data_IF_959390465152
#
_entry.id   IF_959390465152
#
_cell.length_a   1.000
_cell.length_b   1.000
_cell.length_c   1.000
_cell.angle_alpha   90.00
_cell.angle_beta   90.00
_cell.angle_gamma   90.00
#
_symmetry.space_group_name_H-M   'P 1'
#
loop_
_entity.id
_entity.type
_entity.pdbx_description
1 polymer ?
#
# COMPACT_ATOMS: atom_id res chain seq x y z
N UNK A 1 -11.19 -36.09 -2.34
CA UNK A 1 -11.77 -34.24 -1.98
C UNK A 1 -10.89 -33.71 -2.35
N UNK A 2 -11.04 -32.31 -3.22
CA UNK A 2 -9.95 -31.16 -3.75
C UNK A 2 -9.39 -30.84 -2.31
N UNK A 3 -8.08 -30.74 -2.72
CA UNK A 3 -7.24 -29.72 -2.35
C UNK A 3 -7.35 -28.63 -1.78
N UNK A 4 -7.48 -28.10 -0.24
CA UNK A 4 -7.91 -27.03 0.75
C UNK A 4 -6.50 -26.28 0.20
N UNK A 5 -6.89 -25.30 -0.22
CA UNK A 5 -5.25 -24.31 -0.22
C UNK A 5 -5.71 -22.64 0.25
N UNK A 6 -5.28 -22.41 1.67
CA UNK A 6 -5.21 -20.83 2.23
C UNK A 6 -3.78 -20.52 2.26
N UNK A 7 -4.36 -18.74 1.53
CA UNK A 7 -3.61 -17.87 1.32
C UNK A 7 -2.97 -16.74 2.28
N UNK A 8 -2.07 -16.88 2.78
CA UNK A 8 -1.41 -15.35 3.98
C UNK A 8 -0.98 -14.68 3.26
N UNK A 9 -1.11 -13.25 2.76
CA UNK A 9 -0.84 -12.09 2.18
C UNK A 9 -0.15 -11.03 3.21
N UNK A 10 1.02 -11.21 3.52
CA UNK A 10 1.50 -10.06 4.40
C UNK A 10 2.59 -8.94 3.93
N UNK A 11 2.68 -7.40 4.50
CA UNK A 11 2.80 -6.44 3.90
C UNK A 11 2.24 -5.63 2.89
N UNK A 12 2.70 -5.49 1.88
CA UNK A 12 1.95 -4.21 1.25
C UNK A 12 1.23 -4.52 0.20
N UNK A 13 0.29 -3.84 -0.72
CA UNK A 13 -0.79 -3.82 -1.62
C UNK A 13 -0.02 -4.31 -2.71
N UNK A 14 0.95 -4.27 -3.37
CA UNK A 14 1.79 -5.24 -4.18
C UNK A 14 1.49 -6.44 -3.80
N UNK A 15 2.26 -7.02 -2.95
CA UNK A 15 2.11 -8.25 -2.47
C UNK A 15 0.67 -8.84 -2.49
N UNK A 16 -0.15 -8.33 -2.16
CA UNK A 16 -1.64 -8.30 -2.42
C UNK A 16 -1.88 -9.06 -3.65
N UNK A 17 -2.17 -7.88 -4.76
CA UNK A 17 -2.38 -7.92 -6.26
C UNK A 17 -1.75 -9.66 -6.90
N UNK A 18 0.24 -9.83 -6.28
CA UNK A 18 0.80 -11.10 -6.70
C UNK A 18 -0.20 -12.27 -5.72
N UNK A 19 -0.56 -12.11 -4.57
CA UNK A 19 -1.45 -13.01 -3.86
C UNK A 19 -2.63 -13.55 -4.95
N UNK A 20 -3.39 -12.40 -5.39
CA UNK A 20 -4.71 -12.37 -5.79
C UNK A 20 -4.74 -13.24 -7.06
N UNK A 21 -3.07 -12.91 -8.08
CA UNK A 21 -2.92 -13.50 -8.92
C UNK A 21 -2.21 -15.20 -9.24
N UNK A 22 -1.86 -15.64 -8.07
CA UNK A 22 -1.86 -16.99 -7.73
C UNK A 22 -3.17 -17.74 -7.31
N UNK A 23 -4.01 -16.92 -6.47
CA UNK A 23 -5.32 -17.66 -5.87
C UNK A 23 -6.10 -18.34 -7.35
N UNK A 24 -5.76 -16.93 -8.67
CA UNK A 24 -6.62 -17.23 -9.70
C UNK A 24 -6.48 -18.15 -10.42
N UNK A 25 -5.12 -18.55 -10.32
CA UNK A 25 -4.34 -19.97 -10.95
C UNK A 25 -4.75 -21.33 -10.29
N UNK A 26 -4.72 -21.22 -8.79
CA UNK A 26 -4.86 -22.33 -8.60
C UNK A 26 -6.35 -22.86 -8.13
N UNK A 27 -7.27 -21.57 -8.27
CA UNK A 27 -8.89 -21.84 -8.60
C UNK A 27 -9.01 -22.41 -9.49
N UNK A 28 -8.40 -22.12 -10.74
CA UNK A 28 -8.28 -22.12 -12.28
C UNK A 28 -8.08 -23.65 -12.40
N UNK A 29 -6.63 -23.77 -11.84
CA UNK A 29 -6.35 -25.88 -11.75
C UNK A 29 -7.32 -26.61 -10.85
N UNK A 30 -8.31 -26.18 -9.90
CA UNK A 30 -9.34 -27.00 -9.26
C UNK A 30 -8.95 -27.60 -7.92
N UNK A 31 -8.64 -26.42 -7.83
CA UNK A 31 -7.91 -26.17 -5.84
C UNK A 31 -9.16 -25.64 -5.53
N UNK A 32 -9.08 -26.29 -3.94
CA UNK A 32 -10.43 -25.26 -3.05
C UNK A 32 -9.60 -24.32 -2.54
N UNK A 33 -10.07 -22.53 -3.02
CA UNK A 33 -10.00 -21.90 -1.74
C UNK A 33 -10.74 -21.63 -0.79
N UNK A 34 -9.18 -21.63 0.33
CA UNK A 34 -10.12 -21.64 1.79
C UNK A 34 -9.65 -20.20 2.86
N UNK A 35 -10.39 -19.52 3.54
CA UNK A 35 -10.02 -18.37 3.85
C UNK A 35 -9.08 -18.28 5.00
N UNK A 36 -8.95 -19.09 5.72
CA UNK A 36 -8.57 -19.89 7.43
C UNK A 36 -7.34 -20.76 7.09
N UNK A 37 -6.29 -20.24 7.45
CA UNK A 37 -5.47 -21.15 7.22
C UNK A 37 -5.30 -22.53 8.27
N UNK A 38 -6.18 -22.90 8.84
CA UNK A 38 -6.32 -23.50 9.46
C UNK A 38 -7.23 -25.13 9.25
N UNK A 39 -8.22 -24.34 8.27
CA UNK A 39 -9.14 -25.05 7.37
C UNK A 39 -8.22 -25.60 5.96
N UNK A 40 -6.79 -25.21 5.58
CA UNK A 40 -6.30 -25.57 4.65
C UNK A 40 -5.74 -27.13 4.63
N UNK A 41 -5.30 -27.62 2.88
CA UNK A 41 -3.92 -28.73 3.55
C UNK A 41 -2.84 -28.05 3.14
N UNK A 42 -3.21 -26.96 2.51
CA UNK A 42 -1.44 -26.25 1.98
C UNK A 42 -2.29 -24.79 2.15
N UNK A 43 -0.77 -24.45 2.89
CA UNK A 43 -0.91 -23.14 3.49
C UNK A 43 0.02 -22.42 2.52
N UNK A 44 0.07 -21.30 1.78
CA UNK A 44 0.70 -20.63 0.85
C UNK A 44 1.12 -18.86 1.64
N UNK A 45 2.41 -18.29 2.27
CA UNK A 45 2.76 -17.26 2.89
C UNK A 45 3.30 -16.44 1.88
N UNK A 46 2.52 -15.70 1.73
CA UNK A 46 3.35 -14.14 0.59
C UNK A 46 3.89 -13.49 1.15
N UNK A 47 5.18 -12.98 1.68
CA UNK A 47 6.12 -12.59 2.85
C UNK A 47 6.15 -11.34 2.60
N UNK A 48 5.97 -10.95 3.64
CA UNK A 48 7.51 -9.32 3.23
C UNK A 48 8.96 -9.57 4.07
N UNK A 49 9.64 -8.63 3.42
CA UNK A 49 11.07 -8.24 3.65
C UNK A 49 11.65 -7.20 3.65
N UNK A 50 10.90 -6.41 4.12
CA UNK A 50 11.32 -5.04 3.09
C UNK A 50 11.79 -3.82 4.92
N UNK A 51 11.44 -4.33 5.91
CA UNK A 51 11.66 -3.37 7.57
C UNK A 51 11.81 -4.62 8.41
N UNK A 52 12.54 -4.72 8.98
CA UNK A 52 12.84 -5.59 10.37
C UNK A 52 10.71 -5.96 10.94
N UNK A 53 10.48 -5.13 11.42
CA UNK A 53 9.31 -5.23 11.81
C UNK A 53 8.32 -6.03 10.93
N UNK A 54 7.97 -5.71 9.70
CA UNK A 54 7.61 -6.63 8.73
C UNK A 54 8.39 -8.07 8.49
N UNK A 55 9.86 -8.42 8.47
CA UNK A 55 10.29 -9.92 8.82
C UNK A 55 9.91 -10.70 10.08
N UNK A 56 10.27 -9.79 11.24
CA UNK A 56 9.43 -10.15 11.86
C UNK A 56 7.80 -11.02 12.09
N UNK A 57 6.96 -10.32 11.65
CA UNK A 57 5.60 -10.82 11.46
C UNK A 57 5.64 -11.67 10.72
N UNK A 58 6.64 -11.60 9.58
CA UNK A 58 6.69 -13.21 8.61
C UNK A 58 7.21 -14.20 9.32
N UNK A 59 7.90 -14.49 9.65
CA UNK A 59 8.92 -15.08 10.61
C UNK A 59 7.73 -15.77 11.54
N UNK A 60 6.99 -14.87 12.35
CA UNK A 60 5.80 -15.53 13.56
C UNK A 60 4.92 -16.17 12.36
N UNK A 61 4.42 -15.91 11.65
CA UNK A 61 2.98 -16.44 10.88
C UNK A 61 3.84 -17.77 10.45
N UNK A 62 4.84 -17.63 9.98
CA UNK A 62 5.87 -19.10 9.42
C UNK A 62 5.73 -19.92 10.65
N UNK A 63 6.43 -19.69 11.57
CA UNK A 63 6.32 -21.06 12.64
C UNK A 63 4.77 -20.90 13.47
N UNK A 64 3.70 -20.40 13.61
CA UNK A 64 2.69 -20.32 13.93
C UNK A 64 2.21 -21.65 13.00
N UNK A 65 2.58 -21.29 11.45
CA UNK A 65 1.78 -22.19 10.38
C UNK A 65 2.80 -23.77 10.90
N UNK A 66 3.86 -23.81 11.05
CA UNK A 66 5.12 -24.74 11.12
C UNK A 66 4.13 -25.70 12.40
N UNK A 67 3.61 -24.65 13.33
CA UNK A 67 3.16 -25.32 14.59
C UNK A 67 1.49 -26.05 14.23
N UNK A 68 0.99 -25.74 13.15
CA UNK A 68 -0.17 -26.72 12.15
C UNK A 68 -0.17 -27.84 11.76
N UNK A 69 1.17 -27.38 10.89
CA UNK A 69 1.87 -28.85 10.39
C UNK A 69 2.20 -29.37 10.90
N UNK A 70 2.61 -29.41 12.38
CA UNK A 70 3.34 -30.41 13.64
C UNK A 70 2.17 -31.36 14.07
N UNK A 71 0.96 -30.58 14.27
CA UNK A 71 -0.33 -31.18 14.67
C UNK A 71 -0.89 -31.75 13.92
N UNK A 72 -0.83 -31.75 12.34
CA UNK A 72 -1.28 -32.34 11.78
C UNK A 72 -2.52 -31.81 10.92
N UNK A 73 -3.00 -30.42 11.65
CA UNK A 73 -4.01 -29.90 11.21
C UNK A 73 -4.10 -29.15 9.60
N UNK A 74 -2.35 -28.58 9.18
CA UNK A 74 -2.14 -28.34 7.78
C UNK A 74 -1.15 -29.27 7.45
N UNK A 75 -0.91 -29.70 6.38
CA UNK A 75 0.07 -30.53 5.40
C UNK A 75 1.35 -30.11 4.49
N UNK A 76 0.66 -28.89 4.20
CA UNK A 76 2.18 -28.45 3.40
C UNK A 76 2.53 -26.77 3.99
N UNK A 77 3.25 -26.42 3.22
CA UNK A 77 3.51 -24.92 3.61
C UNK A 77 4.15 -24.40 2.25
N UNK A 78 4.14 -23.68 1.47
CA UNK A 78 5.00 -22.99 0.53
C UNK A 78 5.01 -21.45 1.01
N UNK A 79 6.33 -21.03 0.75
CA UNK A 79 6.85 -19.85 1.62
C UNK A 79 7.09 -19.00 -0.12
N UNK A 80 6.44 -17.63 -0.59
CA UNK A 80 7.02 -16.58 -1.31
C UNK A 80 6.79 -15.32 -0.79
N UNK A 81 7.41 -14.14 -1.84
CA UNK A 81 7.60 -12.98 -1.45
C UNK A 81 8.75 -12.57 -1.12
N UNK A 82 8.69 -10.65 -0.48
CA UNK A 82 9.88 -10.29 -0.63
C UNK A 82 11.04 -10.75 0.30
N UNK A 83 10.26 -11.28 0.90
CA UNK A 83 11.18 -12.41 2.14
C UNK A 83 12.49 -13.06 1.53
N UNK A 84 11.58 -13.95 1.10
CA UNK A 84 12.33 -15.29 0.65
C UNK A 84 13.36 -14.77 -0.98
N UNK A 85 12.28 -13.99 -1.73
CA UNK A 85 13.28 -13.05 -2.60
C UNK A 85 14.90 -12.72 -2.06
N UNK A 86 14.28 -11.86 -1.01
CA UNK A 86 15.82 -11.05 -0.33
C UNK A 86 16.63 -12.30 0.38
N UNK A 87 16.26 -13.11 0.44
CA UNK A 87 17.43 -14.05 1.63
C UNK A 87 17.78 -15.65 0.68
N UNK A 88 16.49 -15.97 -0.51
CA UNK A 88 16.61 -16.91 -0.94
C UNK A 88 17.19 -18.64 -0.40
N UNK A 89 18.54 -18.68 -1.11
CA UNK A 89 18.94 -19.87 -0.13
C UNK A 89 18.94 -19.76 0.86
N UNK A 90 19.30 -18.83 2.04
CA UNK A 90 19.29 -18.81 3.50
C UNK A 90 18.00 -18.72 3.64
N UNK A 91 17.19 -18.44 2.87
CA UNK A 91 15.98 -18.58 3.71
C UNK A 91 15.16 -19.92 3.54
N UNK A 92 15.43 -20.87 2.45
CA UNK A 92 15.67 -21.99 2.46
C UNK A 92 16.06 -22.78 3.29
N UNK A 93 17.64 -22.84 4.13
CA UNK A 93 17.86 -23.75 4.85
C UNK A 93 17.27 -23.15 6.43
N UNK A 94 17.00 -21.98 6.68
CA UNK A 94 16.20 -21.53 8.29
C UNK A 94 14.84 -22.26 8.41
N UNK A 95 14.37 -22.10 7.06
CA UNK A 95 12.46 -22.43 7.13
C UNK A 95 12.34 -23.84 6.99
N UNK A 96 12.61 -25.20 7.74
CA UNK A 96 12.56 -26.30 7.52
C UNK A 96 11.28 -26.36 7.10
N UNK A 97 10.51 -26.09 8.21
CA UNK A 97 9.40 -26.16 8.26
C UNK A 97 8.33 -26.08 6.68
N UNK A 98 8.59 -25.51 5.69
CA UNK A 98 8.58 -25.22 4.54
C UNK A 98 8.74 -26.71 3.49
N UNK A 99 7.72 -26.91 2.59
CA UNK A 99 8.03 -28.07 1.09
C UNK A 99 8.29 -26.83 0.40
N UNK A 100 7.89 -25.79 0.39
CA UNK A 100 8.88 -24.95 -0.70
C UNK A 100 8.71 -23.63 -0.16
N UNK A 101 10.24 -23.04 -1.36
CA UNK A 101 10.62 -21.51 -0.59
C UNK A 101 11.02 -21.14 -1.95
N UNK A 102 10.23 -20.36 -2.54
CA UNK A 102 10.26 -19.78 -3.71
C UNK A 102 10.25 -18.22 -4.17
N UNK A 103 11.16 -17.86 -5.05
CA UNK A 103 10.84 -16.53 -5.03
C UNK A 103 9.88 -15.45 -5.92
N UNK A 104 10.04 -14.26 -6.06
CA UNK A 104 8.85 -13.87 -6.60
C UNK A 104 8.24 -13.57 -8.24
N UNK A 105 9.67 -14.05 -8.93
CA UNK A 105 9.74 -14.84 -10.28
C UNK A 105 9.30 -16.00 -10.71
N UNK A 106 8.96 -16.99 -9.55
CA UNK A 106 8.04 -18.49 -9.18
C UNK A 106 6.85 -18.17 -9.20
N UNK A 107 6.00 -17.16 -8.88
CA UNK A 107 5.04 -17.02 -8.50
C UNK A 107 3.82 -17.51 -9.21
N UNK A 108 4.28 -17.28 -11.16
CA UNK A 108 3.51 -17.70 -12.22
C UNK A 108 3.63 -19.46 -11.93
N UNK A 109 4.37 -20.20 -11.69
CA UNK A 109 4.60 -21.23 -11.45
C UNK A 109 3.81 -22.01 -10.02
N UNK A 110 3.26 -21.46 -9.68
CA UNK A 110 2.32 -21.64 -8.46
C UNK A 110 1.81 -22.83 -8.19
N UNK A 111 1.03 -23.17 -9.32
CA UNK A 111 0.53 -24.39 -9.66
C UNK A 111 1.10 -25.77 -9.73
N UNK A 112 2.18 -25.53 -10.48
CA UNK A 112 3.31 -26.65 -11.05
C UNK A 112 4.45 -27.06 -9.45
N UNK A 113 4.55 -25.83 -9.06
CA UNK A 113 5.24 -25.98 -7.61
C UNK A 113 4.46 -26.77 -6.18
N UNK A 114 2.92 -26.27 -6.51
CA UNK A 114 2.08 -26.91 -5.64
C UNK A 114 1.76 -28.62 -5.79
N UNK A 115 2.05 -29.31 -7.53
CA UNK A 115 1.65 -30.37 -7.54
C UNK A 115 2.99 -31.46 -7.15
N UNK A 116 4.30 -30.90 -7.26
CA UNK A 116 5.35 -31.39 -6.69
C UNK A 116 5.42 -31.37 -5.53
N UNK A 117 4.93 -30.23 -4.68
CA UNK A 117 5.07 -30.10 -2.84
C UNK A 117 3.85 -31.56 -2.42
N UNK A 118 3.14 -31.88 -3.05
CA UNK A 118 1.90 -32.54 -3.13
C UNK A 118 2.21 -33.85 -2.96
N UNK A 119 3.01 -33.95 -4.38
CA UNK A 119 3.85 -35.27 -4.76
C UNK A 119 4.87 -36.16 -3.53
N UNK A 120 5.22 -34.82 -2.87
CA UNK A 120 6.19 -34.99 -1.53
C UNK A 120 7.72 -34.49 -1.68
N UNK A 121 7.93 -33.83 -2.74
CA UNK A 121 9.02 -33.29 -3.24
C UNK A 121 9.06 -31.49 -2.69
N UNK A 122 9.93 -31.36 -1.98
CA UNK A 122 10.79 -30.02 -1.47
C UNK A 122 11.10 -29.64 -2.74
N UNK A 123 10.93 -28.27 -2.73
CA UNK A 123 11.22 -27.42 -3.83
C UNK A 123 11.82 -25.87 -3.52
N UNK A 124 12.92 -26.04 -4.04
CA UNK A 124 13.86 -24.38 -3.88
C UNK A 124 13.72 -24.00 -4.68
N UNK A 125 13.62 -22.88 -5.55
CA UNK A 125 13.38 -22.02 -6.84
C UNK A 125 13.71 -20.89 -6.84
N UNK A 126 14.62 -20.18 -7.11
CA UNK A 126 14.38 -18.51 -7.24
C UNK A 126 14.95 -18.33 -8.41
N UNK A 127 13.96 -17.93 -9.32
CA UNK A 127 13.17 -17.21 -11.26
C UNK A 127 13.75 -15.80 -11.23
N UNK A 128 13.89 -15.25 -12.31
CA UNK A 128 14.87 -13.83 -12.64
C UNK A 128 13.63 -12.93 -12.44
N UNK A 129 14.16 -12.43 -11.68
CA UNK A 129 12.61 -10.97 -11.28
C UNK A 129 12.06 -10.06 -12.19
N UNK A 130 12.89 -10.21 -13.54
CA UNK A 130 11.89 -9.94 -14.59
C UNK A 130 10.92 -11.07 -15.04
N UNK A 131 10.71 -12.08 -14.37
CA UNK A 131 9.79 -12.73 -14.83
C UNK A 131 8.68 -13.10 -13.96
N UNK A 132 8.28 -11.62 -12.78
CA UNK A 132 7.32 -11.54 -12.42
C UNK A 132 6.21 -10.92 -13.25
N UNK A 133 5.23 -11.53 -12.90
CA UNK A 133 4.14 -11.14 -13.06
C UNK A 133 3.47 -9.75 -13.48
N UNK A 134 3.21 -9.18 -14.41
CA UNK A 134 3.01 -7.54 -14.89
C UNK A 134 0.92 -7.58 -14.81
N UNK A 135 0.63 -8.62 -15.35
CA UNK A 135 -0.78 -8.88 -16.20
C UNK A 135 -1.56 -10.55 -15.59
N UNK A 136 -2.63 -10.74 -15.22
CA UNK A 136 -3.19 -11.89 -15.18
C UNK A 136 -4.48 -11.59 -14.61
N UNK A 137 -5.22 -12.91 -14.47
CA UNK A 137 -6.32 -12.73 -13.88
C UNK A 137 -6.09 -13.30 -12.63
N UNK A 138 -7.19 -12.56 -11.85
CA UNK A 138 -7.16 -11.97 -10.20
C UNK A 138 -8.52 -12.99 -9.88
N UNK A 139 -8.69 -13.01 -8.51
CA UNK A 139 -9.45 -13.33 -7.05
C UNK A 139 -9.32 -12.15 -6.04
N UNK A 140 -10.27 -11.23 -6.23
CA UNK A 140 -10.47 -9.73 -5.42
C UNK A 140 -10.88 -10.45 -4.01
N UNK A 141 -9.70 -10.16 -3.27
CA UNK A 141 -9.78 -10.43 -1.88
C UNK A 141 -9.76 -9.17 -1.04
N UNK A 142 -9.87 -8.10 -0.99
CA UNK A 142 -10.17 -6.68 -1.10
C UNK A 142 -11.68 -6.64 -0.60
N UNK A 143 -12.14 -5.82 0.09
CA UNK A 143 -14.05 -5.64 0.01
C UNK A 143 -14.62 -5.45 -1.36
N UNK A 144 -15.25 -6.03 -1.76
CA UNK A 144 -16.14 -6.16 -3.55
C UNK A 144 -16.07 -5.05 -4.29
N UNK A 145 -15.92 -3.87 -3.70
CA UNK A 145 -15.97 -2.23 -4.26
C UNK A 145 -14.78 -1.75 -4.34
N UNK A 146 -13.69 -2.38 -3.62
CA UNK A 146 -12.54 -1.36 -4.19
C UNK A 146 -11.36 -2.17 -4.59
N UNK A 147 -10.65 -2.66 -5.34
CA UNK A 147 -9.31 -3.20 -6.10
C UNK A 147 -7.73 -1.59 -6.13
N UNK A 148 -6.72 -2.71 -5.18
CA UNK A 148 -5.75 -2.04 -5.66
C UNK A 148 -5.21 -2.25 -7.70
N UNK A 149 -4.84 -1.44 -8.36
CA UNK A 149 -4.53 -1.79 -9.55
C UNK A 149 -2.88 -1.23 -9.73
N UNK A 150 -2.51 -2.82 -10.24
CA UNK A 150 -0.78 -2.46 -9.88
C UNK A 150 -0.29 -2.28 -11.24
N UNK A 151 0.06 -0.80 -11.48
CA UNK A 151 0.63 -0.10 -12.93
C UNK A 151 1.91 -0.25 -13.66
N UNK A 152 2.61 -1.20 -12.38
CA UNK A 152 4.05 -1.48 -12.61
C UNK A 152 4.67 -1.93 -11.47
N UNK A 153 5.92 -2.68 -12.20
CA UNK A 153 6.46 -3.34 -10.69
C UNK A 153 8.12 -3.35 -10.92
N UNK A 154 8.76 -2.99 -9.71
CA UNK A 154 9.90 -2.57 -9.17
C UNK A 154 10.51 -1.35 -9.13
N UNK A 155 11.78 -0.84 -8.92
CA UNK A 155 11.89 0.56 -8.59
C UNK A 155 13.54 0.69 -8.90
N UNK A 156 13.49 1.48 -9.80
CA UNK A 156 14.88 2.50 -10.22
C UNK A 156 15.26 3.47 -10.04
N UNK A 157 14.74 3.91 -8.43
CA UNK A 157 15.04 5.30 -7.83
C UNK A 157 16.39 5.29 -7.14
N UNK A 158 16.78 4.15 -6.69
CA UNK A 158 17.79 3.52 -5.94
C UNK A 158 18.58 4.81 -4.82
N UNK A 159 17.26 4.49 -3.53
CA UNK A 159 17.22 5.51 -2.58
C UNK A 159 18.22 4.50 -1.71
N UNK A 160 19.12 5.46 -0.92
CA UNK A 160 20.53 4.36 -0.20
C UNK A 160 19.66 3.46 0.71
N UNK A 161 18.56 3.77 1.49
CA UNK A 161 17.91 3.53 2.69
C UNK A 161 17.22 2.16 2.08
N UNK A 162 16.82 2.06 0.89
CA UNK A 162 16.20 1.05 0.39
C UNK A 162 16.07 -0.13 -0.43
N UNK A 163 15.64 -1.65 -0.52
CA UNK A 163 16.16 -3.08 -0.68
C UNK A 163 15.37 -3.08 -1.82
N UNK A 164 14.21 -2.58 -2.18
CA UNK A 164 13.03 -2.50 -3.71
C UNK A 164 13.34 -3.22 -4.80
N UNK A 165 14.90 -2.22 -5.24
CA UNK A 165 15.67 -2.59 -6.43
C UNK A 165 16.45 -3.97 -6.49
N UNK A 166 16.97 -4.74 -4.88
CA UNK A 166 17.10 -5.92 -4.72
C UNK A 166 16.47 -6.77 -4.95
N UNK A 167 15.03 -6.26 -4.42
CA UNK A 167 13.82 -7.52 -4.31
C UNK A 167 13.31 -7.83 -5.68
N UNK A 168 12.84 -6.36 -6.01
CA UNK A 168 11.95 -6.33 -6.66
C UNK A 168 12.69 -5.83 -8.64
N UNK A 169 13.74 -5.89 -8.89
CA UNK A 169 14.42 -5.94 -9.73
C UNK A 169 14.24 -4.26 -10.27
N UNK A 170 14.65 -3.64 -11.36
CA UNK A 170 14.57 -2.24 -12.55
C UNK A 170 12.72 -2.49 -12.62
N UNK A 171 12.27 -0.86 -12.78
CA UNK A 171 10.85 -0.55 -12.82
C UNK A 171 10.67 -0.70 -14.48
N UNK A 172 9.55 -1.58 -14.02
CA UNK A 172 8.73 -2.30 -15.43
C UNK A 172 7.66 -1.49 -15.58
N UNK A 173 6.43 -0.68 -16.25
CA UNK A 173 5.19 -0.54 -16.47
C UNK A 173 4.61 -1.93 -17.11
N UNK A 174 3.23 -1.71 -16.70
CA UNK A 174 2.34 -2.57 -17.33
C UNK A 174 1.95 -1.36 -18.49
N UNK A 175 1.52 -2.21 -19.59
CA UNK A 175 1.60 -1.47 -20.97
C UNK A 175 -0.28 -0.84 -20.75
N UNK A 176 -0.50 0.22 -21.35
CA UNK A 176 -1.79 1.19 -20.70
C UNK A 176 -3.21 1.02 -21.30
N UNK A 177 -2.96 -0.69 -22.31
CA UNK A 177 -3.96 -1.37 -23.28
C UNK A 177 -4.28 -1.95 -21.46
N UNK A 178 -3.32 -3.21 -20.81
CA UNK A 178 -3.26 -4.19 -20.40
C UNK A 178 -3.92 -3.57 -18.88
N UNK A 179 -3.40 -2.38 -18.27
CA UNK A 179 -4.10 -1.19 -16.92
C UNK A 179 -5.35 -1.35 -17.24
N UNK A 180 -6.10 -1.03 -18.54
CA UNK A 180 -7.21 -0.30 -18.64
C UNK A 180 -7.91 -1.51 -18.57
N UNK A 181 -7.47 -2.81 -19.94
CA UNK A 181 -8.75 -4.08 -19.18
C UNK A 181 -8.36 -4.65 -18.12
N UNK A 182 -7.62 -4.73 -17.58
CA UNK A 182 -7.81 -4.91 -16.07
C UNK A 182 -8.87 -4.37 -15.20
N UNK A 183 -8.50 -2.86 -15.62
CA UNK A 183 -9.44 -1.75 -14.74
C UNK A 183 -11.34 -1.98 -15.14
N UNK A 184 -11.20 -2.39 -16.54
CA UNK A 184 -12.46 -2.59 -17.13
C UNK A 184 -13.65 -3.54 -16.21
N UNK A 185 -11.88 -4.82 -16.29
CA UNK A 185 -12.62 -6.47 -15.81
C UNK A 185 -13.20 -6.33 -14.38
N UNK A 186 -12.49 -5.51 -13.23
CA UNK A 186 -12.80 -4.75 -12.20
C UNK A 186 -14.19 -4.26 -12.28
N UNK A 187 -14.52 -3.25 -13.06
CA UNK A 187 -15.72 -2.41 -12.86
C UNK A 187 -17.02 -3.04 -13.04
N UNK A 188 -16.40 -4.39 -14.27
CA UNK A 188 -17.39 -5.39 -14.43
C UNK A 188 -17.71 -6.35 -13.36
N UNK A 189 -16.82 -6.28 -12.30
CA UNK A 189 -16.91 -7.28 -11.16
C UNK A 189 -17.14 -6.50 -10.26
N UNK A 190 -17.99 -5.21 -10.34
CA UNK A 190 -18.50 -4.00 -8.76
C UNK A 190 -17.32 -3.53 -8.72
N UNK A 191 -16.33 -3.33 -8.78
CA UNK A 191 -15.44 -2.57 -8.19
C UNK A 191 -15.85 -0.94 -8.85
N UNK A 192 -15.75 0.05 -7.74
CA UNK A 192 -16.22 1.36 -7.76
C UNK A 192 -15.39 2.33 -6.96
N UNK A 193 -13.96 1.60 -6.72
CA UNK A 193 -12.60 2.33 -6.70
C UNK A 193 -11.59 1.89 -6.79
N UNK A 194 -10.94 2.66 -7.58
CA UNK A 194 -9.22 2.59 -8.41
C UNK A 194 -8.52 2.95 -7.45
N UNK A 195 -7.60 1.92 -6.64
CA UNK A 195 -6.39 2.54 -6.34
C UNK A 195 -5.14 2.17 -6.96
N UNK A 196 -4.53 3.27 -7.57
CA UNK A 196 -3.49 3.22 -8.61
C UNK A 196 -2.13 2.86 -7.90
N UNK A 197 -1.57 1.62 -7.91
CA UNK A 197 -0.32 1.59 -7.05
C UNK A 197 1.01 1.29 -7.87
N UNK A 198 2.03 1.44 -7.73
CA UNK A 198 3.06 0.77 -7.79
C UNK A 198 4.47 1.67 -6.89
N UNK A 199 5.58 1.17 -7.30
CA UNK A 199 6.92 1.43 -6.33
C UNK A 199 7.19 3.12 -6.28
N UNK A 200 6.84 3.76 -7.80
CA UNK A 200 6.90 4.89 -7.87
C UNK A 200 5.60 4.86 -8.95
N UNK A 201 4.60 5.63 -8.42
CA UNK A 201 3.50 5.44 -10.02
C UNK A 201 4.19 6.61 -10.81
N UNK A 202 4.67 7.94 -10.22
CA UNK A 202 4.71 9.09 -11.24
C UNK A 202 5.53 8.97 -12.41
N UNK A 203 6.44 7.67 -12.12
CA UNK A 203 7.25 7.21 -13.34
C UNK A 203 6.64 6.12 -14.36
N UNK A 204 5.56 6.39 -14.44
CA UNK A 204 4.73 5.25 -15.40
C UNK A 204 4.87 5.74 -16.81
N UNK A 205 5.10 4.86 -16.99
CA UNK A 205 5.43 4.50 -18.92
C UNK A 205 6.51 5.11 -19.32
N UNK A 206 7.73 5.61 -18.30
CA UNK A 206 8.93 6.10 -18.87
C UNK A 206 9.67 5.40 -19.69
N UNK A 207 9.62 4.08 -19.09
CA UNK A 207 10.32 2.75 -20.05
C UNK A 207 9.73 2.26 -21.22
N UNK A 208 8.51 2.18 -20.81
CA UNK A 208 7.48 2.14 -22.28
C UNK A 208 7.59 3.17 -23.44
N UNK A 209 7.22 4.06 -23.33
CA UNK A 209 7.12 5.11 -24.00
C UNK A 209 8.19 6.50 -23.99
N UNK A 210 9.28 6.40 -23.59
CA UNK A 210 9.83 7.37 -22.80
C UNK A 210 9.90 8.96 -22.72
N UNK A 211 8.57 8.90 -21.74
CA UNK A 211 8.01 9.36 -20.74
C UNK A 211 6.94 9.32 -20.07
N UNK A 212 6.86 9.73 -18.78
CA UNK A 212 5.69 9.26 -17.60
C UNK A 212 4.75 10.09 -18.56
N UNK A 213 3.59 8.81 -18.72
CA UNK A 213 1.95 8.37 -19.07
C UNK A 213 0.99 8.40 -17.80
N UNK A 214 1.48 8.63 -16.54
CA UNK A 214 0.61 9.03 -15.05
C UNK A 214 -0.88 9.25 -15.66
N UNK A 215 -0.57 10.94 -16.22
CA UNK A 215 -1.78 11.68 -15.90
C UNK A 215 -2.87 11.26 -17.38
N UNK A 216 -2.49 10.63 -18.30
CA UNK A 216 -3.15 10.28 -19.71
C UNK A 216 -3.88 9.21 -19.21
N UNK A 217 -2.92 7.84 -18.48
CA UNK A 217 -3.74 6.40 -17.73
C UNK A 217 -4.89 7.19 -16.52
N UNK A 218 -4.72 8.12 -15.72
CA UNK A 218 -5.40 8.43 -14.71
C UNK A 218 -7.08 8.97 -15.57
N UNK A 219 -6.82 9.59 -16.53
CA UNK A 219 -8.30 10.29 -16.79
C UNK A 219 -8.46 8.99 -17.84
N UNK A 220 -8.06 8.34 -18.57
CA UNK A 220 -8.20 6.81 -19.15
C UNK A 220 -9.45 6.42 -17.98
N UNK A 221 -8.69 5.89 -16.70
CA UNK A 221 -9.35 5.23 -15.94
C UNK A 221 -10.69 5.91 -15.16
N UNK A 222 -10.51 7.32 -15.00
CA UNK A 222 -11.69 8.04 -14.56
C UNK A 222 -13.35 7.99 -15.68
N UNK A 223 -13.08 7.66 -16.80
CA UNK A 223 -14.10 7.31 -17.97
C UNK A 223 -14.57 6.14 -18.36
N UNK A 224 -13.98 5.33 -17.17
CA UNK A 224 -14.50 3.60 -17.15
C UNK A 224 -15.77 3.50 -16.63
N UNK A 225 -16.55 2.71 -17.47
CA UNK A 225 -18.11 2.96 -16.73
C UNK A 225 -17.96 2.07 -15.16
N UNK A 226 -18.95 2.22 -14.31
CA UNK A 226 -19.09 2.11 -12.73
C UNK A 226 -17.81 2.28 -11.70
N UNK A 227 -16.74 3.19 -12.32
CA UNK A 227 -15.77 3.48 -11.57
C UNK A 227 -16.30 4.77 -10.80
N UNK A 228 -16.25 5.17 -10.00
CA UNK A 228 -16.60 6.47 -9.05
C UNK A 228 -15.83 7.32 -8.29
N UNK A 229 -14.44 6.81 -7.84
CA UNK A 229 -13.27 6.63 -7.38
C UNK A 229 -12.13 5.99 -8.27
N UNK A 230 -11.07 7.15 -7.98
CA UNK A 230 -9.95 6.73 -8.87
C UNK A 230 -9.05 7.47 -7.67
N UNK A 231 -7.93 6.71 -6.95
CA UNK A 231 -7.00 7.08 -5.97
C UNK A 231 -5.72 6.94 -6.66
N UNK A 232 -4.62 7.55 -6.56
CA UNK A 232 -3.12 7.21 -6.84
C UNK A 232 -2.43 7.29 -5.49
N UNK A 233 -1.80 6.29 -5.40
CA UNK A 233 -0.96 6.24 -4.49
C UNK A 233 0.70 5.94 -4.86
N UNK A 234 1.89 6.18 -3.80
CA UNK A 234 3.07 6.47 -3.81
C UNK A 234 4.00 7.28 -5.06
N UNK A 235 3.66 8.60 -4.83
CA UNK A 235 3.31 9.58 -6.04
C UNK A 235 5.59 10.17 -5.65
N UNK A 236 6.37 10.63 -6.01
CA UNK A 236 7.85 11.07 -5.94
C UNK A 236 7.66 12.66 -6.33
N UNK A 237 7.87 13.83 -4.87
CA UNK A 237 7.78 15.09 -5.32
C UNK A 237 8.16 15.61 -6.42
N UNK A 238 9.76 15.05 -6.67
CA UNK A 238 10.66 15.87 -7.67
C UNK A 238 9.44 15.26 -9.43
N UNK A 239 8.64 14.71 -9.30
CA UNK A 239 8.02 14.23 -10.55
C UNK A 239 6.38 14.66 -10.54
N UNK A 240 6.17 15.51 -9.92
CA UNK A 240 4.54 15.86 -9.92
C UNK A 240 4.60 17.05 -10.97
N UNK A 241 3.84 16.71 -11.97
CA UNK A 241 3.80 17.52 -13.27
C UNK A 241 2.37 18.07 -12.98
N UNK A 242 2.30 19.49 -14.08
CA UNK A 242 1.48 20.46 -14.14
C UNK A 242 -0.38 19.64 -14.43
N UNK A 243 0.39 18.68 -15.28
CA UNK A 243 -0.79 17.36 -16.33
C UNK A 243 -0.97 17.00 -15.54
N UNK A 244 -0.79 16.38 -14.28
CA UNK A 244 -1.10 15.23 -12.90
C UNK A 244 -2.23 16.41 -12.15
N UNK A 245 -1.57 17.87 -11.78
CA UNK A 245 -2.46 18.41 -11.06
C UNK A 245 -3.65 19.04 -11.86
N UNK A 246 -3.82 19.15 -12.91
CA UNK A 246 -4.92 18.98 -13.84
C UNK A 246 -5.73 17.62 -13.94
N UNK A 247 -5.09 16.67 -13.59
CA UNK A 247 -6.30 15.41 -13.71
C UNK A 247 -6.91 15.44 -12.42
N UNK A 248 -6.41 16.06 -11.23
CA UNK A 248 -6.61 15.77 -9.55
C UNK A 248 -7.37 16.86 -9.60
N UNK A 249 -7.55 18.12 -10.04
CA UNK A 249 -8.43 19.42 -10.15
C UNK A 249 -9.63 19.25 -11.40
N UNK A 250 -9.58 18.69 -12.52
CA UNK A 250 -10.35 18.62 -12.96
C UNK A 250 -11.47 17.69 -13.22
N UNK A 251 -10.92 15.96 -13.41
CA UNK A 251 -11.42 15.30 -13.40
C UNK A 251 -12.72 14.24 -12.36
N UNK A 252 -13.76 14.05 -12.27
CA UNK A 252 -14.47 14.48 -11.53
C UNK A 252 -14.38 12.56 -10.50
N UNK A 253 -14.16 11.57 -11.25
CA UNK A 253 -14.15 10.63 -9.97
C UNK A 253 -12.61 10.24 -9.97
N UNK A 254 -11.67 11.35 -10.24
CA UNK A 254 -9.83 11.97 -9.39
C UNK A 254 -10.68 12.16 -7.90
N UNK A 255 -9.89 11.04 -7.07
CA UNK A 255 -10.16 11.83 -5.94
C UNK A 255 -9.25 13.06 -5.62
N UNK A 256 -9.51 13.93 -4.84
CA UNK A 256 -8.29 14.95 -4.47
C UNK A 256 -7.44 14.30 -3.35
N UNK A 257 -6.79 13.41 -3.48
CA UNK A 257 -5.57 13.02 -3.26
C UNK A 257 -4.01 12.85 -3.48
N UNK A 258 -3.43 12.96 -2.58
CA UNK A 258 -1.90 12.83 -3.41
C UNK A 258 -0.84 12.15 -2.12
N UNK A 259 -0.33 11.03 -2.16
CA UNK A 259 0.10 10.07 -0.84
C UNK A 259 1.84 11.06 -1.87
N UNK A 260 2.17 11.81 -1.35
CA UNK A 260 3.41 12.34 -1.69
C UNK A 260 4.50 11.59 -0.48
N UNK A 261 5.51 10.62 -0.30
CA UNK A 261 7.00 10.38 0.36
C UNK A 261 8.16 11.28 0.40
N UNK A 262 7.83 12.12 1.23
CA UNK A 262 9.06 13.51 0.72
C UNK A 262 10.23 13.25 1.71
N UNK A 263 10.07 11.92 2.79
CA UNK A 263 10.99 11.25 3.66
C UNK A 263 11.82 11.44 4.67
N UNK A 264 12.29 13.42 4.35
CA UNK A 264 12.84 14.42 5.05
C UNK A 264 12.78 15.50 4.43
N UNK A 265 13.43 16.55 5.08
CA UNK A 265 12.99 18.31 4.53
C UNK A 265 14.22 18.45 3.93
N UNK A 266 15.40 18.11 4.71
CA UNK A 266 16.57 18.93 4.92
C UNK A 266 17.59 17.81 3.77
N UNK A 267 18.21 19.06 2.84
CA UNK A 267 19.02 19.01 2.02
C UNK A 267 20.06 17.93 1.93
N UNK A 268 20.91 17.98 2.81
CA UNK A 268 22.17 17.11 3.18
C UNK A 268 21.28 15.77 3.31
N UNK A 269 20.33 15.67 4.15
CA UNK A 269 19.69 14.13 4.39
C UNK A 269 19.13 13.56 3.03
N UNK A 270 18.69 14.51 2.44
CA UNK A 270 18.00 13.88 1.15
C UNK A 270 19.07 13.38 0.11
N UNK A 271 20.27 14.44 0.35
CA UNK A 271 21.04 13.85 -0.78
C UNK A 271 21.74 12.83 -0.35
N UNK A 272 21.70 12.71 0.62
CA UNK A 272 22.33 11.33 1.65
C UNK A 272 21.31 10.19 1.03
N UNK A 273 20.32 10.57 1.53
CA UNK A 273 19.30 9.26 0.72
C UNK A 273 19.03 8.95 -0.59
N UNK A 274 19.86 10.03 -1.22
CA UNK A 274 19.81 9.90 -2.40
C UNK A 274 18.26 10.38 -3.28
N UNK A 275 18.23 11.14 -2.61
CA UNK A 275 16.73 11.93 -3.28
C UNK A 275 16.65 13.62 -3.73
N UNK A 276 15.99 14.06 -4.65
CA UNK A 276 16.52 15.41 -5.13
C UNK A 276 15.64 15.98 -3.80
N UNK A 277 16.02 17.36 -3.75
CA UNK A 277 15.12 18.69 -3.10
C UNK A 277 15.50 19.09 -2.16
N UNK A 278 15.36 19.96 -1.29
CA UNK A 278 15.69 21.24 -0.17
C UNK A 278 13.88 21.18 0.12
N UNK A 279 14.25 21.62 1.97
CA UNK A 279 13.14 22.43 2.21
C UNK A 279 12.24 23.78 1.33
N UNK A 280 13.10 24.67 0.73
CA UNK A 280 12.22 25.38 0.15
C UNK A 280 11.46 24.73 -1.24
N UNK A 281 11.89 23.85 -1.90
CA UNK A 281 11.34 23.38 -2.75
C UNK A 281 10.32 22.10 -2.57
N UNK A 282 10.31 21.97 -1.22
CA UNK A 282 9.16 20.83 -0.65
C UNK A 282 8.14 21.81 -0.75
N UNK A 283 8.30 23.29 0.27
CA UNK A 283 7.64 24.30 0.28
C UNK A 283 6.89 24.76 -0.76
N UNK A 284 7.33 25.22 -1.83
CA UNK A 284 7.00 25.59 -2.71
C UNK A 284 6.36 24.60 -3.65
N UNK A 285 6.42 23.62 -3.54
CA UNK A 285 5.74 22.09 -4.07
C UNK A 285 4.70 21.99 -3.62
N UNK A 286 4.50 21.93 -2.58
CA UNK A 286 3.05 21.52 -1.23
C UNK A 286 2.54 22.90 -1.79
N UNK A 287 2.71 24.24 -1.78
CA UNK A 287 2.33 25.34 -1.41
C UNK A 287 1.08 25.21 -2.86
N UNK A 288 2.30 25.06 -3.80
CA UNK A 288 1.72 24.93 -5.32
C UNK A 288 0.45 23.63 -5.56
N UNK A 289 0.77 23.28 -5.38
CA UNK A 289 -0.02 21.71 -4.90
C UNK A 289 -2.17 22.39 -4.81
N UNK A 290 -1.40 22.65 -3.44
CA UNK A 290 -2.74 23.31 -2.92
C UNK A 290 -3.37 24.64 -3.77
N UNK A 291 -2.59 25.33 -4.03
CA UNK A 291 -3.28 26.09 -4.79
C UNK A 291 -4.16 26.02 -6.02
N UNK A 292 -3.18 25.10 -7.10
CA UNK A 292 -4.09 24.10 -7.66
C UNK A 292 -5.36 23.43 -7.65
N UNK A 293 -5.24 22.61 -6.55
CA UNK A 293 -6.27 21.43 -6.15
C UNK A 293 -6.71 21.88 -4.76
N UNK A 294 -7.29 23.13 -4.40
CA UNK A 294 -7.59 23.50 -2.94
C UNK A 294 -7.95 22.36 -2.22
N UNK A 295 -9.02 21.45 -2.49
CA UNK A 295 -9.55 20.60 -1.77
C UNK A 295 -8.47 18.92 -1.47
N UNK A 296 -7.21 19.13 -1.90
CA UNK A 296 -6.45 18.11 -1.69
C UNK A 296 -6.33 18.02 -0.54
N UNK A 297 -6.35 16.41 -0.32
CA UNK A 297 -5.52 15.58 0.78
C UNK A 297 -3.70 15.56 0.69
N UNK A 298 -3.15 15.84 1.33
CA UNK A 298 -2.13 15.87 1.10
C UNK A 298 -1.53 13.96 2.61
N UNK A 299 -0.95 13.16 2.29
CA UNK A 299 -0.36 12.14 2.30
C UNK A 299 0.83 12.24 2.44
N UNK A 300 1.98 12.37 3.72
CA UNK A 300 3.33 12.24 3.33
C UNK A 300 3.86 11.01 4.23
N UNK A 301 5.01 10.87 4.40
CA UNK A 301 5.70 9.66 4.65
C UNK A 301 7.31 10.25 5.34
N UNK A 302 8.10 9.78 6.70
CA UNK A 302 8.86 10.43 6.73
C UNK A 302 9.90 9.31 7.71
N UNK A 303 11.29 9.48 7.19
CA UNK A 303 12.42 8.96 7.80
C UNK A 303 13.19 9.52 8.96
N UNK A 304 12.96 9.38 10.35
CA UNK A 304 13.86 9.57 11.58
C UNK A 304 15.14 9.26 11.77
N UNK A 305 16.10 9.82 12.27
CA UNK A 305 17.40 9.08 12.66
C UNK A 305 17.80 8.65 11.61
N UNK A 306 17.82 9.12 10.30
CA UNK A 306 18.81 8.69 9.18
C UNK A 306 20.29 8.95 9.56
N UNK A 307 21.12 7.74 9.00
CA UNK A 307 22.83 8.20 8.92
C UNK A 307 23.18 9.90 9.19
N UNK A 308 23.89 9.98 10.08
CA UNK A 308 23.71 12.08 10.06
C UNK A 308 23.38 12.84 10.56
N UNK A 309 21.61 12.39 10.66
CA UNK A 309 21.06 12.99 11.20
C UNK A 309 21.58 13.90 12.26
N UNK A 310 21.53 15.07 12.61
CA UNK A 310 21.69 16.00 13.83
C UNK A 310 20.77 16.56 14.26
N UNK A 311 20.48 17.05 15.51
CA UNK A 311 19.51 17.35 16.52
C UNK A 311 18.66 18.51 15.66
N UNK A 312 19.33 19.51 14.99
CA UNK A 312 19.36 20.68 14.21
C UNK A 312 18.25 20.24 13.31
N UNK A 313 19.08 19.19 12.39
CA UNK A 313 18.10 18.88 10.98
C UNK A 313 16.98 18.41 11.51
N UNK A 314 16.66 17.20 12.61
CA UNK A 314 15.21 16.92 13.40
C UNK A 314 14.66 18.25 13.58
N UNK A 315 14.73 18.89 14.37
CA UNK A 315 14.56 20.33 14.68
C UNK A 315 13.94 20.63 13.35
N UNK A 316 14.20 21.13 12.73
CA UNK A 316 13.58 21.52 11.27
C UNK A 316 12.56 21.56 10.73
N UNK A 317 13.09 19.53 10.56
CA UNK A 317 11.64 18.70 10.37
C UNK A 317 10.45 18.73 10.81
N UNK A 318 10.87 18.85 12.10
CA UNK A 318 9.26 18.91 13.14
C UNK A 318 8.65 20.59 12.61
N UNK A 319 9.95 21.73 12.58
CA UNK A 319 8.87 23.18 12.24
C UNK A 319 8.41 22.81 10.87
N UNK A 320 9.08 22.02 10.03
CA UNK A 320 8.68 21.89 8.64
C UNK A 320 7.28 21.65 8.45
N UNK A 321 6.98 19.70 9.38
CA UNK A 321 5.90 19.34 9.42
C UNK A 321 4.72 20.14 9.55
N UNK A 322 5.27 20.93 11.02
CA UNK A 322 4.42 22.10 11.45
C UNK A 322 3.82 22.88 10.84
N UNK A 323 4.62 23.61 9.90
CA UNK A 323 3.92 24.70 8.78
C UNK A 323 3.42 23.95 7.60
N UNK A 324 3.80 22.75 7.33
CA UNK A 324 2.89 22.30 5.65
C UNK A 324 1.94 21.60 6.24
N UNK A 325 1.24 21.29 7.45
CA UNK A 325 0.49 20.79 7.83
C UNK A 325 -0.55 19.42 6.77
N UNK A 326 0.51 18.66 6.68
CA UNK A 326 -0.38 17.53 6.06
C UNK A 326 -1.31 17.14 6.76
N UNK A 327 -2.37 16.27 6.13
CA UNK A 327 -3.98 15.69 6.35
C UNK A 327 -3.40 14.45 6.89
N UNK A 328 -2.37 13.66 6.62
CA UNK A 328 -2.11 12.59 6.74
C UNK A 328 -0.49 12.25 6.98
N UNK A 329 0.02 11.55 7.60
CA UNK A 329 1.33 11.55 7.97
C UNK A 329 1.88 10.29 8.56
N UNK A 330 2.72 9.44 7.82
CA UNK A 330 3.29 8.40 8.99
C UNK A 330 4.78 8.67 8.91
N UNK A 331 5.31 8.22 9.95
CA UNK A 331 6.71 8.55 10.65
C UNK A 331 7.23 7.54 10.91
N UNK A 332 8.60 6.85 10.74
CA UNK A 332 9.18 5.85 10.91
C UNK A 332 10.61 6.12 11.42
N UNK A 333 11.12 5.08 12.03
CA UNK A 333 12.54 5.13 12.99
C UNK A 333 13.46 4.52 11.98
N UNK A 334 14.49 5.38 11.42
CA UNK A 334 15.37 4.91 10.07
C UNK A 334 16.16 2.66 10.61
N UNK A 335 15.50 2.29 9.48
CA UNK A 335 15.50 1.12 9.91
C UNK A 335 16.75 0.54 9.28
N UNK A 336 18.06 -0.12 9.71
CA UNK A 336 19.49 -0.73 9.33
C UNK A 336 19.02 -1.93 8.28
N UNK A 337 18.81 -1.65 7.16
CA UNK A 337 18.37 -2.97 5.96
C UNK A 337 19.70 -3.52 5.40
N UNK A 338 20.29 -4.59 5.76
CA UNK A 338 21.23 -5.40 5.25
C UNK A 338 21.37 -5.23 3.72
N UNK A 339 22.26 -4.99 3.26
CA UNK A 339 22.42 -4.73 1.81
C UNK A 339 22.31 -3.54 0.95
N UNK A 340 21.70 -2.10 1.61
CA UNK A 340 21.30 -1.02 1.83
C UNK A 340 22.56 0.01 1.43
N UNK A 341 22.87 0.85 0.97
CA UNK A 341 24.03 1.39 1.38
C UNK A 341 24.08 2.43 2.47
N UNK A 342 22.81 2.71 2.82
CA UNK A 342 22.49 3.74 4.43
C UNK A 342 23.04 2.58 5.32
N UNK A 343 23.03 1.55 5.20
CA UNK A 343 23.35 0.25 6.26
C UNK A 343 25.03 0.59 6.36
N UNK A 344 25.89 1.04 5.50
CA UNK A 344 27.18 1.40 5.38
C UNK A 344 27.78 2.11 5.78
N UNK A 345 26.81 2.94 6.21
CA UNK A 345 27.37 4.79 6.68
C UNK A 345 27.70 4.42 7.92
N UNK A 346 28.81 5.08 8.59
CA UNK A 346 29.71 4.59 10.08
C UNK A 346 28.41 6.15 10.72
N UNK A 347 28.18 6.94 10.81
CA UNK A 347 27.55 8.26 11.43
C UNK A 347 26.16 7.28 11.89
N UNK A 348 25.87 6.31 12.11
CA UNK A 348 24.15 5.95 12.31
C UNK A 348 24.06 6.24 14.09
N UNK A 349 22.56 6.66 13.94
CA UNK A 349 21.96 7.53 14.95
C UNK A 349 21.80 6.27 15.80
N UNK A 350 21.29 6.32 17.27
CA UNK A 350 21.14 5.44 17.87
C UNK A 350 19.91 5.01 18.10
N UNK A 351 19.25 4.03 18.20
CA UNK A 351 17.76 2.99 17.71
C UNK A 351 17.08 3.91 18.81
N UNK A 352 17.36 3.92 19.74
CA UNK A 352 16.53 4.44 20.85
C UNK A 352 15.88 6.16 20.45
N UNK A 353 17.38 7.12 19.71
CA UNK A 353 17.13 8.60 19.35
C UNK A 353 16.33 8.26 17.83
N UNK A 354 16.23 7.45 17.53
CA UNK A 354 15.62 7.22 15.94
C UNK A 354 13.99 7.35 16.63
N UNK A 355 13.76 6.18 17.42
CA UNK A 355 12.58 5.93 17.43
C UNK A 355 11.91 7.21 18.39
N UNK A 356 12.50 7.63 19.27
CA UNK A 356 11.93 9.13 19.91
C UNK A 356 11.69 9.88 19.30
N UNK A 357 12.35 10.29 18.16
CA UNK A 357 12.66 11.14 17.00
C UNK A 357 11.07 10.64 16.47
N UNK A 358 10.44 9.79 15.98
CA UNK A 358 9.61 9.57 15.39
C UNK A 358 8.41 9.28 16.09
N UNK A 359 8.38 9.27 17.11
CA UNK A 359 7.46 9.62 18.36
C UNK A 359 6.58 11.23 18.12
N UNK A 360 8.08 12.18 18.59
CA UNK A 360 7.85 13.27 18.33
C UNK A 360 7.35 13.47 17.08
N UNK A 361 7.21 13.45 16.01
CA UNK A 361 6.87 13.87 14.57
C UNK A 361 5.31 13.36 14.79
N UNK A 362 5.33 11.88 15.28
CA UNK A 362 3.82 11.66 15.45
C UNK A 362 2.70 11.76 16.28
N UNK A 363 3.10 12.87 17.85
CA UNK A 363 2.85 13.51 18.44
C UNK A 363 2.54 14.65 17.96
N UNK A 364 3.46 15.33 17.19
CA UNK A 364 2.88 16.59 16.46
C UNK A 364 1.68 16.41 15.60
N UNK A 365 1.72 15.53 14.88
CA UNK A 365 0.91 14.99 13.46
C UNK A 365 -0.76 14.86 13.94
N UNK A 366 -0.14 14.25 15.28
CA UNK A 366 -1.77 14.11 15.83
C UNK A 366 -2.43 15.12 16.25
N UNK A 367 -1.95 16.29 16.76
CA UNK A 367 -2.44 17.87 16.83
C UNK A 367 -2.62 18.34 15.65
N UNK A 368 -2.24 18.21 14.60
CA UNK A 368 -2.19 18.44 13.20
C UNK A 368 -4.06 17.56 13.02
N UNK A 369 -3.90 16.93 13.10
CA UNK A 369 -4.81 15.94 12.58
C UNK A 369 -5.88 16.16 13.21
N UNK A 370 -5.98 16.33 14.56
CA UNK A 370 -7.54 16.59 15.38
C UNK A 370 -7.92 17.67 15.12
N UNK A 371 -6.97 19.11 15.05
CA UNK A 371 -7.28 20.61 14.11
C UNK A 371 -7.66 20.22 12.55
N UNK A 372 -7.60 19.76 11.97
CA UNK A 372 -8.06 19.67 10.32
C UNK A 372 -9.40 18.71 10.61
N UNK A 373 -9.46 17.73 11.32
CA UNK A 373 -11.09 17.03 11.97
C UNK A 373 -12.00 17.94 12.19
N UNK A 374 -11.14 18.59 13.16
CA UNK A 374 -12.39 19.90 13.78
C UNK A 374 -12.91 20.69 12.82
N UNK A 375 -12.08 21.03 11.86
CA UNK A 375 -12.50 22.17 10.83
C UNK A 375 -13.43 21.59 9.97
N UNK A 376 -13.73 20.15 9.97
CA UNK A 376 -14.40 19.30 9.28
C UNK A 376 -15.95 19.16 9.95
N UNK A 377 -16.00 19.72 11.27
CA UNK A 377 -17.75 19.76 11.37
C UNK A 377 -18.62 20.53 11.35
N UNK A 378 -19.99 19.82 11.04
CA UNK A 378 -21.12 20.47 10.21
C UNK A 378 -20.56 20.08 8.54
N UNK A 379 -19.55 19.55 8.05
CA UNK A 379 -19.07 20.00 6.50
C UNK A 379 -19.88 18.24 6.40
N UNK A 380 -20.39 18.38 5.13
CA UNK A 380 -21.34 17.59 4.21
C UNK A 380 -20.20 16.62 3.20
N UNK A 381 -19.74 15.25 3.44
CA UNK A 381 -19.17 14.73 2.46
C UNK A 381 -19.63 13.46 1.90
N UNK A 382 -19.19 12.95 0.69
CA UNK A 382 -18.94 11.63 0.61
C UNK A 382 -18.64 10.35 1.38
N UNK A 383 -18.79 9.53 1.88
CA UNK A 383 -18.58 8.43 2.36
C UNK A 383 -18.83 7.42 1.50
N UNK A 384 -18.01 5.83 1.52
CA UNK A 384 -18.44 4.52 0.91
C UNK A 384 -18.44 4.09 2.11
N UNK A 385 -19.77 3.03 2.42
CA UNK A 385 -19.81 2.49 3.41
C UNK A 385 -18.68 0.78 3.33
N UNK A 386 -17.96 0.92 4.14
CA UNK A 386 -17.12 -0.58 4.32
C UNK A 386 -17.90 -1.76 5.42
N UNK A 387 -18.82 -1.61 6.13
CA UNK A 387 -19.08 -2.17 7.30
C UNK A 387 -19.95 -1.88 8.40
N UNK A 388 -20.44 -2.71 9.52
CA UNK A 388 -20.91 -2.15 10.75
C UNK A 388 -20.91 -2.70 12.25
N UNK A 389 -20.01 -1.81 12.94
CA UNK A 389 -19.49 -2.12 13.98
C UNK A 389 -20.72 -2.68 15.04
N UNK A 390 -20.97 -3.71 15.39
CA UNK A 390 -21.79 -4.53 16.19
C UNK A 390 -21.51 -3.99 17.48
N UNK A 391 -20.49 -3.51 17.83
CA UNK A 391 -20.26 -2.86 19.68
C UNK A 391 -20.70 -1.74 19.42
N UNK A 392 -20.18 -0.39 18.64
CA UNK A 392 -20.19 0.98 18.60
C UNK A 392 -22.13 0.79 18.25
N UNK A 393 -22.47 -0.26 17.72
CA UNK A 393 -23.93 0.46 16.89
C UNK A 393 -24.14 1.30 15.67
N UNK A 394 -22.75 1.23 15.13
CA UNK A 394 -22.88 2.26 13.72
C UNK A 394 -22.52 1.65 12.63
N UNK A 395 -22.58 2.16 11.38
CA UNK A 395 -21.60 1.89 10.38
C UNK A 395 -20.22 2.32 10.39
N UNK A 396 -19.32 1.79 9.73
CA UNK A 396 -18.16 2.77 9.26
C UNK A 396 -18.00 2.59 8.01
N UNK A 397 -16.95 3.66 7.76
CA UNK A 397 -16.39 3.41 6.01
C UNK A 397 -14.60 4.57 5.81
N UNK A 398 -15.01 5.70 4.66
CA UNK A 398 -14.12 6.44 4.21
C UNK A 398 -14.76 7.44 3.54
N UNK A 399 -13.76 8.46 3.55
CA UNK A 399 -14.45 9.60 2.95
C UNK A 399 -13.24 9.64 1.47
N UNK A 400 -13.21 10.30 0.44
CA UNK A 400 -12.22 10.53 -0.50
C UNK A 400 -10.76 11.09 0.16
N UNK A 401 -10.52 11.88 1.33
CA UNK A 401 -9.65 11.69 2.01
C UNK A 401 -9.01 10.58 2.45
N UNK A 402 -9.63 9.64 2.38
CA UNK A 402 -9.18 8.40 2.99
C UNK A 402 -8.78 7.28 2.23
N UNK A 403 -7.13 6.92 2.50
CA UNK A 403 -7.10 5.29 1.59
C UNK A 403 -7.33 4.16 2.74
N UNK A 404 -7.76 3.34 2.10
CA UNK A 404 -7.73 2.36 2.51
C UNK A 404 -6.74 1.72 3.82
N UNK A 405 -6.87 0.78 4.81
CA UNK A 405 -5.99 0.61 6.28
C UNK A 405 -5.12 1.25 6.20
N UNK A 406 -5.07 2.19 5.39
CA UNK A 406 -4.00 3.31 6.19
C UNK A 406 -4.06 4.78 6.64
N UNK A 407 -5.36 5.26 6.24
CA UNK A 407 -5.82 6.20 7.13
C UNK A 407 -6.71 6.10 7.86
N UNK A 408 -7.66 7.29 8.15
CA UNK A 408 -8.73 7.28 9.14
C UNK A 408 -10.19 6.80 8.68
N UNK A 409 -11.20 6.42 9.53
CA UNK A 409 -12.46 6.32 9.36
C UNK A 409 -13.45 7.31 9.32
N UNK A 410 -14.41 6.71 8.78
CA UNK A 410 -15.87 7.71 9.39
C UNK A 410 -16.66 6.83 10.11
N UNK A 411 -17.48 6.84 11.45
CA UNK A 411 -18.26 6.33 11.92
C UNK A 411 -19.60 6.65 11.56
N UNK A 412 -20.55 6.14 11.34
CA UNK A 412 -21.86 6.69 10.71
C UNK A 412 -23.07 6.20 11.17
N UNK A 413 -23.82 7.48 11.96
CA UNK A 413 -25.28 7.09 12.32
C UNK A 413 -26.18 6.67 11.64
N UNK A 414 -27.16 5.85 11.43
CA UNK A 414 -27.95 6.09 10.19
C UNK A 414 -28.98 5.36 10.82
N UNK A 415 -30.34 5.61 10.23
CA UNK A 415 -31.74 5.00 10.88
C UNK A 415 -32.20 4.09 9.41
N UNK A 416 -31.18 4.08 8.53
CA UNK A 416 -31.63 3.38 7.37
C UNK A 416 -30.38 1.91 7.57
N UNK A 417 -31.25 0.84 6.65
CA UNK A 417 -30.31 -0.03 6.58
C UNK A 417 -28.87 0.16 5.40
N UNK A 418 -27.75 0.53 5.64
CA UNK A 418 -26.64 0.73 4.80
C UNK A 418 -26.45 -0.56 4.19
N UNK A 419 -25.66 -0.55 2.84
CA UNK A 419 -25.39 -1.87 1.82
C UNK A 419 -23.55 -1.23 2.19
N UNK A 420 -22.83 -2.52 2.04
CA UNK A 420 -21.37 -2.24 1.71
C UNK A 420 -21.38 -1.65 0.61
N UNK A 421 -20.03 -0.74 0.47
CA UNK A 421 -19.90 -0.31 -1.14
C UNK A 421 -21.18 0.83 -1.39
N UNK A 422 -22.29 1.07 -0.29
CA UNK A 422 -22.34 2.05 -0.80
C UNK A 422 -21.96 3.31 -0.62
N UNK A 423 -22.60 4.56 -1.35
CA UNK A 423 -21.94 5.67 -1.25
C UNK A 423 -22.87 6.70 -0.84
N UNK A 424 -22.77 7.39 0.34
CA UNK A 424 -23.73 7.78 0.94
C UNK A 424 -23.25 9.65 1.56
N UNK A 425 -24.18 10.39 1.16
CA UNK A 425 -23.32 11.76 2.15
C UNK A 425 -23.87 11.70 3.33
N UNK A 426 -23.10 12.07 3.91
CA UNK A 426 -22.93 12.26 5.71
C UNK A 426 -22.58 13.66 6.15
N UNK A 427 -23.04 14.31 7.08
CA UNK A 427 -22.73 15.30 7.65
C UNK A 427 -21.99 14.88 9.18
N UNK A 428 -21.08 15.88 9.24
CA UNK A 428 -19.53 15.30 10.61
C UNK A 428 -20.39 16.17 11.77
N UNK A 429 -20.69 15.79 12.92
CA UNK A 429 -21.31 16.05 13.93
C UNK A 429 -19.85 15.87 14.90
N UNK A 430 -19.07 15.02 14.89
CA UNK A 430 -17.84 14.85 16.04
C UNK A 430 -16.82 14.35 15.61
N UNK A 431 -15.77 14.99 16.06
CA UNK A 431 -14.19 14.36 15.82
C UNK A 431 -13.26 13.37 16.80
N UNK A 432 -12.62 12.48 16.11
CA UNK A 432 -11.94 11.45 17.14
C UNK A 432 -10.31 11.94 16.42
N UNK A 433 -9.40 11.89 17.06
CA UNK A 433 -7.62 12.25 16.88
C UNK A 433 -7.48 12.33 15.23
N UNK A 434 -7.91 11.02 14.61
CA UNK A 434 -7.54 10.35 13.48
C UNK A 434 -9.24 10.03 12.66
N UNK A 435 -10.40 9.78 12.98
CA UNK A 435 -11.24 9.14 13.05
C UNK A 435 -12.37 10.78 12.70
N UNK A 436 -13.69 10.42 11.75
CA UNK A 436 -14.69 11.11 11.99
C UNK A 436 -16.14 10.18 12.75
N UNK A 437 -16.80 11.69 13.52
CA UNK A 437 -18.01 11.11 13.59
C UNK A 437 -19.52 11.92 12.88
N UNK A 438 -19.97 10.90 12.40
CA UNK A 438 -20.87 11.31 11.51
C UNK A 438 -22.01 10.88 11.61
N UNK A 439 -23.55 11.31 10.35
CA UNK A 439 -24.64 11.11 10.02
C UNK A 439 -25.08 11.40 9.25
N UNK A 440 -25.85 10.06 8.64
CA UNK A 440 -26.62 9.77 7.13
C UNK A 440 -27.22 10.68 7.10
N UNK A 441 -26.86 11.94 6.23
CA UNK A 441 -28.31 12.91 5.44
C UNK A 441 -29.40 12.49 4.37
N UNK A 442 -29.83 11.93 5.05
CA UNK A 442 -31.18 11.57 4.23
C UNK A 442 -31.98 12.83 3.63
N UNK A 443 -32.11 13.27 2.38
CA UNK A 443 -32.86 14.30 1.91
C UNK A 443 -33.94 13.70 2.65
N UNK A 444 -34.90 14.70 3.09
CA UNK A 444 -36.43 14.54 3.00
C UNK A 444 -36.83 15.41 2.21
N UNK A 445 -37.69 15.43 1.47
CA UNK A 445 -38.19 16.21 0.21
C UNK A 445 -39.07 17.13 1.82
N UNK A 446 -38.57 18.80 1.42
CA UNK A 446 -39.61 19.27 2.04
C UNK A 446 -40.70 19.24 1.97
N UNK A 447 -41.70 18.93 3.07
CA UNK A 447 -42.86 18.76 3.40
C UNK A 447 -43.44 20.62 2.83
#
# INVERSE_FOLDING_TARGET
MPIRVGMVSLGCSKNLVDSERMLAKLRAHGYQLVTEPGEADVAIVNTCGFIQSAKEEAIETILELGALKKDGTLKKIILTGCLTERYQEEAAELFTEADAVIGIGNNRDIVDILDHVLAGERVVQFGKKSDAELKGDRIITTLPFFAYLKIAEGCSNNCTYCVIPAIRGPYRSVPMEDVLDEARWLAEHHVTELIVIAQDTTRYGADLYGKSRLPELLRELCHIDGIRWVRVLYCYPERITEELLDVLAEEPHMVPYLDLPIQHCDEEILRRMHRPGNEETLRNLITHIRERVPEITLRTTLITGFPGETKEQFNRLGDFVQDMQFDHLGCFAYSEEEGTKAAEFEDQVDEDVRAHRADILMEQQAEVSAAKNAAKLGKRMTAVVEGYDKYAGCYFGRTAADAPDIDGKVFIKSSSRLRLGQYITVEVFDTMDYDLLAEEVTDEPAE
#
